data_IF_621151642984
#
_entry.id   IF_621151642984
#
_cell.length_a   1.000
_cell.length_b   1.000
_cell.length_c   1.000
_cell.angle_alpha   90.00
_cell.angle_beta   90.00
_cell.angle_gamma   90.00
#
_symmetry.space_group_name_H-M   'P 1'
#
loop_
_entity.id
_entity.type
_entity.pdbx_description
1 polymer ?
#
# COMPACT_ATOMS: atom_id res chain seq x y z
N UNK A 1 28.94 -28.57 -52.23
CA UNK A 1 28.43 -27.46 -51.69
C UNK A 1 26.62 -27.06 -51.65
N UNK A 2 25.80 -27.68 -50.65
CA UNK A 2 24.70 -27.69 -50.64
C UNK A 2 23.98 -26.25 -49.99
N UNK A 3 23.57 -25.78 -51.20
CA UNK A 3 22.63 -24.22 -51.12
C UNK A 3 21.28 -24.41 -50.33
N UNK A 4 20.78 -23.91 -49.46
CA UNK A 4 19.78 -23.45 -48.85
C UNK A 4 19.78 -22.29 -48.20
N UNK A 5 19.53 -20.69 -48.35
CA UNK A 5 17.71 -20.36 -48.22
C UNK A 5 18.21 -19.12 -47.60
N UNK A 6 17.77 -17.87 -47.24
CA UNK A 6 17.97 -16.77 -47.06
C UNK A 6 16.13 -16.93 -46.77
N UNK A 7 15.78 -16.20 -45.43
CA UNK A 7 14.81 -15.51 -45.21
C UNK A 7 15.13 -14.77 -44.06
N UNK A 8 15.04 -13.43 -44.23
CA UNK A 8 14.29 -12.23 -44.23
C UNK A 8 13.03 -12.31 -43.11
N UNK A 9 13.38 -11.24 -41.89
CA UNK A 9 12.58 -10.09 -41.96
C UNK A 9 12.46 -9.86 -40.42
N UNK A 10 12.10 -8.73 -39.76
CA UNK A 10 11.94 -7.24 -40.34
C UNK A 10 12.89 -6.49 -39.10
N UNK A 11 13.20 -5.17 -39.18
CA UNK A 11 13.71 -4.63 -38.02
C UNK A 11 13.17 -3.05 -38.47
N UNK A 12 12.00 -2.96 -37.94
CA UNK A 12 11.31 -1.71 -37.68
C UNK A 12 10.24 -1.71 -36.14
N UNK A 13 10.37 -0.41 -35.87
CA UNK A 13 10.91 0.71 -35.14
C UNK A 13 10.80 1.41 -33.99
N UNK A 14 11.30 2.45 -33.30
CA UNK A 14 11.05 2.94 -32.43
C UNK A 14 9.63 3.46 -32.51
N UNK A 15 9.14 4.05 -30.86
CA UNK A 15 7.83 4.83 -30.69
C UNK A 15 7.94 5.15 -29.71
N UNK A 16 8.42 6.07 -29.14
CA UNK A 16 8.09 7.24 -27.77
C UNK A 16 7.51 6.68 -26.99
N UNK A 17 7.96 6.77 -25.38
CA UNK A 17 7.53 6.81 -24.23
C UNK A 17 6.59 8.52 -24.23
N UNK A 18 4.98 8.16 -24.22
CA UNK A 18 4.36 9.37 -23.71
C UNK A 18 3.55 8.65 -22.05
N UNK A 19 4.81 9.17 -21.31
CA UNK A 19 3.78 9.23 -19.83
C UNK A 19 2.59 9.93 -19.86
N UNK A 20 1.42 9.33 -19.97
CA UNK A 20 0.48 10.04 -19.52
C UNK A 20 0.29 9.97 -17.96
N UNK A 21 -0.02 11.29 -17.34
CA UNK A 21 -0.26 10.95 -15.93
C UNK A 21 -1.61 10.76 -15.76
N UNK A 22 -2.59 9.23 -16.02
CA UNK A 22 -3.52 9.06 -15.61
C UNK A 22 -3.71 9.54 -14.20
N UNK A 23 -4.47 10.47 -14.03
CA UNK A 23 -5.59 11.08 -13.03
C UNK A 23 -6.22 9.43 -12.11
N UNK A 24 -5.43 9.77 -11.05
CA UNK A 24 -6.51 8.59 -10.26
C UNK A 24 -8.04 8.81 -9.78
N UNK A 25 -8.87 9.09 -10.81
CA UNK A 25 -10.18 9.32 -10.10
C UNK A 25 -10.61 8.14 -9.56
N UNK A 26 -10.59 6.78 -9.21
CA UNK A 26 -11.61 5.56 -9.53
C UNK A 26 -11.74 5.01 -8.55
N UNK A 27 -12.84 4.60 -7.51
CA UNK A 27 -13.59 3.93 -6.77
C UNK A 27 -12.46 2.20 -7.26
N UNK A 28 -12.12 2.03 -5.74
CA UNK A 28 -11.20 0.73 -6.07
C UNK A 28 -12.35 -0.89 -6.49
N UNK A 29 -12.66 -0.69 -7.68
CA UNK A 29 -13.40 -1.82 -8.46
C UNK A 29 -12.30 -2.88 -8.87
N UNK A 30 -11.60 -3.53 -7.54
CA UNK A 30 -10.66 -4.76 -7.59
C UNK A 30 -10.98 -5.45 -9.10
N UNK A 31 -10.06 -5.79 -9.97
CA UNK A 31 -10.34 -6.30 -11.21
C UNK A 31 -10.55 -8.35 -10.86
N UNK A 32 -12.07 -8.11 -11.07
CA UNK A 32 -12.76 -9.64 -11.05
C UNK A 32 -12.76 -10.58 -12.43
N UNK A 33 -11.80 -10.41 -13.06
CA UNK A 33 -11.67 -11.18 -14.23
C UNK A 33 -10.73 -12.62 -14.19
N UNK A 34 -9.95 -12.86 -13.15
CA UNK A 34 -9.08 -13.76 -12.82
C UNK A 34 -10.11 -15.24 -12.14
N UNK A 35 -10.08 -15.82 -12.31
CA UNK A 35 -10.69 -17.16 -12.12
C UNK A 35 -9.38 -18.33 -11.88
N UNK A 36 -8.97 -18.82 -10.76
CA UNK A 36 -8.07 -20.01 -10.38
C UNK A 36 -8.92 -21.09 -10.91
N UNK A 37 -8.13 -21.80 -11.51
CA UNK A 37 -8.66 -23.21 -12.25
C UNK A 37 -8.35 -24.44 -10.76
N UNK A 38 -7.09 -23.92 -9.71
CA UNK A 38 -7.20 -24.94 -8.57
C UNK A 38 -8.53 -25.17 -7.66
N UNK A 39 -8.20 -26.33 -7.12
CA UNK A 39 -9.06 -26.65 -6.02
C UNK A 39 -8.80 -26.16 -4.83
N UNK A 40 -9.66 -25.85 -3.72
CA UNK A 40 -9.12 -25.82 -2.60
C UNK A 40 -8.15 -26.56 -1.52
N UNK A 41 -8.09 -27.28 -1.71
CA UNK A 41 -7.44 -28.00 -1.22
C UNK A 41 -5.72 -28.22 -1.82
N UNK A 42 -5.45 -27.89 -3.21
CA UNK A 42 -4.11 -27.70 -4.10
C UNK A 42 -3.73 -26.08 -3.42
N UNK A 43 -4.62 -25.23 -3.41
CA UNK A 43 -4.33 -23.52 -2.94
C UNK A 43 -3.25 -24.16 -1.32
N UNK A 44 -4.55 -24.85 -1.04
CA UNK A 44 -4.12 -24.66 0.51
C UNK A 44 -2.48 -25.85 0.69
N UNK A 45 -2.33 -26.88 -0.21
CA UNK A 45 -0.95 -27.46 -0.05
C UNK A 45 -0.30 -26.66 -0.87
N UNK A 46 -0.02 -25.70 -2.16
CA UNK A 46 1.12 -24.75 -2.25
C UNK A 46 1.35 -23.81 -1.35
N UNK A 47 0.18 -23.25 -0.78
CA UNK A 47 0.63 -22.70 0.32
C UNK A 47 2.03 -22.97 1.12
N UNK A 48 1.27 -24.08 2.10
CA UNK A 48 1.54 -24.98 3.21
C UNK A 48 3.26 -25.00 2.58
N UNK A 49 3.58 -25.81 1.37
CA UNK A 49 4.58 -25.61 0.52
C UNK A 49 5.63 -24.79 0.42
N UNK A 50 5.37 -23.28 0.19
CA UNK A 50 5.85 -22.15 -0.16
C UNK A 50 6.00 -21.41 1.35
N UNK A 51 5.44 -21.79 2.44
CA UNK A 51 5.54 -21.66 3.92
C UNK A 51 6.81 -22.66 4.64
N UNK A 52 6.85 -23.63 4.35
CA UNK A 52 8.20 -24.79 4.36
C UNK A 52 9.31 -24.59 3.84
N UNK A 53 9.11 -23.90 2.62
CA UNK A 53 10.34 -23.25 1.62
C UNK A 53 10.67 -22.33 2.27
N UNK A 54 10.11 -21.10 2.99
CA UNK A 54 10.48 -19.71 3.35
C UNK A 54 10.47 -19.08 2.22
N UNK A 55 9.56 -19.02 1.64
CA UNK A 55 9.28 -18.35 0.22
C UNK A 55 8.25 -17.20 0.62
N UNK A 56 7.08 -17.89 1.63
CA UNK A 56 6.17 -17.00 2.43
C UNK A 56 6.48 -17.12 3.66
N UNK A 57 6.34 -15.89 4.27
CA UNK A 57 6.19 -15.89 5.71
C UNK A 57 4.87 -16.58 6.73
N UNK A 58 4.66 -16.71 7.30
CA UNK A 58 3.08 -17.23 7.79
C UNK A 58 3.03 -16.28 9.13
N UNK A 59 2.01 -16.05 9.26
CA UNK A 59 1.21 -14.93 10.35
C UNK A 59 1.33 -13.82 9.93
N UNK A 60 0.80 -12.46 10.95
CA UNK A 60 0.65 -11.30 11.53
C UNK A 60 2.18 -10.30 10.91
N UNK A 61 2.20 -9.96 9.93
CA UNK A 61 3.58 -9.00 9.65
C UNK A 61 3.26 -7.57 9.18
N UNK A 62 1.85 -7.03 10.20
CA UNK A 62 2.15 -5.98 10.17
C UNK A 62 2.92 -5.35 10.57
N UNK A 63 4.20 -4.27 9.86
CA UNK A 63 4.81 -3.15 11.09
C UNK A 63 4.43 -2.98 12.86
N UNK A 64 4.75 -2.96 13.38
CA UNK A 64 4.01 -2.34 14.26
C UNK A 64 4.29 -0.79 13.95
N UNK A 65 3.45 -0.10 13.28
CA UNK A 65 3.73 1.69 13.13
C UNK A 65 4.43 2.14 14.50
N UNK A 66 4.20 1.87 15.59
CA UNK A 66 5.29 2.53 16.59
C UNK A 66 6.68 1.84 16.82
N UNK A 67 6.61 0.68 15.82
CA UNK A 67 8.32 0.28 16.26
C UNK A 67 9.31 1.57 15.95
N UNK A 68 10.29 1.37 16.75
CA UNK A 68 11.34 2.38 16.53
C UNK A 68 11.01 4.19 16.81
N UNK A 69 9.79 4.15 16.75
CA UNK A 69 9.31 5.49 17.15
C UNK A 69 9.65 5.72 19.37
N UNK A 70 10.23 6.71 19.66
CA UNK A 70 10.52 7.20 20.43
C UNK A 70 9.24 7.12 21.51
N UNK A 71 8.57 6.29 22.67
CA UNK A 71 7.63 6.57 23.55
C UNK A 71 7.43 8.25 23.24
N UNK A 72 5.58 8.46 23.54
CA UNK A 72 5.07 9.61 22.87
C UNK A 72 4.64 9.77 24.58
N UNK A 73 5.16 10.96 25.25
CA UNK A 73 3.97 11.12 26.35
C UNK A 73 3.04 11.66 26.55
N UNK A 74 2.82 11.42 26.44
CA UNK A 74 0.50 11.44 26.29
C UNK A 74 0.66 13.00 27.72
N UNK A 75 -0.10 13.86 27.43
CA UNK A 75 -0.77 14.33 28.47
C UNK A 75 -2.52 14.36 28.88
N UNK A 76 -2.19 14.42 29.99
CA UNK A 76 -3.65 14.33 30.79
C UNK A 76 -4.43 14.90 29.95
N UNK A 77 -6.02 14.21 30.37
CA UNK A 77 -6.98 15.84 30.04
C UNK A 77 -6.71 16.88 30.29
N UNK A 78 -6.69 16.75 31.87
CA UNK A 78 -6.13 18.26 32.44
C UNK A 78 -5.19 19.30 31.77
N UNK A 79 -3.95 18.45 31.72
CA UNK A 79 -2.72 19.10 31.03
C UNK A 79 -3.54 19.58 29.81
N UNK A 80 -4.15 18.81 28.88
CA UNK A 80 -4.58 19.56 27.89
C UNK A 80 -5.68 20.23 27.95
N UNK A 81 -6.31 20.39 29.60
CA UNK A 81 -7.59 21.84 29.12
C UNK A 81 -6.69 22.97 29.92
N UNK A 82 -6.06 22.71 30.59
CA UNK A 82 -4.94 23.80 31.09
C UNK A 82 -4.35 24.37 29.81
N UNK A 83 -3.41 23.94 28.86
CA UNK A 83 -2.78 24.21 27.53
C UNK A 83 -3.52 25.42 26.70
N UNK A 84 -5.26 24.39 26.69
CA UNK A 84 -5.95 25.13 25.15
C UNK A 84 -6.79 26.47 26.33
N UNK A 85 -6.95 26.42 27.66
CA UNK A 85 -7.15 27.82 28.70
C UNK A 85 -6.20 28.63 28.32
N UNK A 86 -4.90 28.08 28.47
CA UNK A 86 -3.63 29.47 28.14
C UNK A 86 -3.40 29.69 27.21
N UNK A 87 -3.62 29.30 25.95
CA UNK A 87 -3.92 29.57 24.45
C UNK A 87 -4.61 30.40 24.44
N UNK A 88 -5.90 30.15 24.82
CA UNK A 88 -7.08 30.93 24.56
C UNK A 88 -6.53 32.39 24.98
N UNK A 89 -6.30 33.10 26.03
CA UNK A 89 -5.86 34.02 26.53
C UNK A 89 -4.99 34.98 25.64
N UNK A 90 -4.30 34.53 24.82
CA UNK A 90 -3.08 34.54 23.82
C UNK A 90 -4.10 35.26 21.95
N UNK A 91 -4.98 34.01 21.50
CA UNK A 91 -5.70 33.64 20.87
C UNK A 91 -7.32 33.32 20.73
N UNK A 92 -7.51 35.04 20.83
CA UNK A 92 -9.75 35.21 21.71
C UNK A 92 -10.25 34.46 20.55
N UNK A 93 -9.89 34.46 19.17
CA UNK A 93 -10.53 33.75 18.02
C UNK A 93 -11.36 32.26 18.14
N UNK A 94 -10.33 31.71 19.55
CA UNK A 94 -10.50 30.34 19.12
C UNK A 94 -11.60 30.45 20.69
N UNK A 95 -13.09 29.70 20.37
CA UNK A 95 -14.30 29.40 20.97
C UNK A 95 -13.79 27.84 22.27
N UNK A 96 -14.59 28.14 22.85
CA UNK A 96 -14.19 26.87 23.94
C UNK A 96 -15.79 26.42 23.34
N UNK A 97 -15.72 25.49 22.71
CA UNK A 97 -16.88 24.43 22.27
C UNK A 97 -17.52 23.49 23.20
N UNK A 98 -16.11 23.15 23.90
CA UNK A 98 -16.77 22.02 25.11
C UNK A 98 -17.85 22.08 25.85
N UNK A 99 -18.44 23.03 26.06
CA UNK A 99 -19.55 23.85 26.94
C UNK A 99 -20.86 23.65 26.50
N UNK A 100 -20.76 22.48 25.47
CA UNK A 100 -22.47 22.38 25.01
C UNK A 100 -22.70 20.93 26.17
#
# INVERSE_FOLDING_TARGET
MKNIAIALSVATLFASAAVSAQEFSGEYAGYTGFVSTKTRAEVKAETLAAIQRGEIRDGEQYPDPRAGQAPVQAKTRAEVKAELAAYRKTHKEVSDDIAS
#
